data_IF_144875716092
#
_entry.id   IF_144875716092
#
_cell.length_a   1.000
_cell.length_b   1.000
_cell.length_c   1.000
_cell.angle_alpha   90.00
_cell.angle_beta   90.00
_cell.angle_gamma   90.00
#
_symmetry.space_group_name_H-M   'P 1'
#
loop_
_entity.id
_entity.type
_entity.pdbx_description
1 polymer ?
#
# COMPACT_ATOMS: atom_id res chain seq x y z
N UNK A 1 -47.24 64.97 69.58
CA UNK A 1 -45.59 64.89 69.83
C UNK A 1 -45.17 63.76 69.56
N UNK A 2 -43.71 64.56 68.95
CA UNK A 2 -42.65 63.56 68.13
C UNK A 2 -43.19 62.35 67.22
N UNK A 3 -42.49 62.32 65.98
CA UNK A 3 -41.40 62.27 65.27
C UNK A 3 -41.18 60.86 65.27
N UNK A 4 -40.16 60.64 63.72
CA UNK A 4 -39.90 59.34 63.24
C UNK A 4 -38.74 58.43 63.91
N UNK A 5 -38.25 57.54 63.53
CA UNK A 5 -38.01 57.01 62.21
C UNK A 5 -37.96 55.07 62.17
N UNK A 6 -37.58 54.54 60.78
CA UNK A 6 -37.64 53.09 60.49
C UNK A 6 -35.88 52.72 60.69
N UNK A 7 -35.56 51.30 61.30
CA UNK A 7 -35.63 50.53 60.04
C UNK A 7 -35.59 48.62 60.00
N UNK A 8 -36.21 47.85 59.33
CA UNK A 8 -35.53 46.84 58.93
C UNK A 8 -35.18 45.60 59.86
N UNK A 9 -35.66 44.13 59.46
CA UNK A 9 -34.26 43.25 58.93
C UNK A 9 -35.45 42.18 58.11
N UNK A 10 -35.14 42.17 56.81
CA UNK A 10 -35.17 40.95 55.67
C UNK A 10 -34.81 39.73 57.06
N UNK A 11 -34.84 38.85 56.79
CA UNK A 11 -34.18 37.23 55.99
C UNK A 11 -35.42 36.15 55.49
N UNK A 12 -35.37 35.99 54.57
CA UNK A 12 -35.08 34.73 53.34
C UNK A 12 -35.89 33.81 54.07
N UNK A 13 -37.24 32.96 53.74
CA UNK A 13 -37.85 31.69 53.27
C UNK A 13 -38.83 31.58 51.80
N UNK A 14 -38.23 31.55 50.74
CA UNK A 14 -39.35 31.40 49.32
C UNK A 14 -38.26 31.27 47.95
N UNK A 15 -37.84 30.16 48.17
CA UNK A 15 -37.13 29.65 47.19
C UNK A 15 -36.69 28.72 47.35
N UNK A 16 -37.42 27.42 46.94
CA UNK A 16 -37.35 25.83 47.19
C UNK A 16 -38.09 25.16 45.97
N UNK A 17 -38.53 25.71 45.03
CA UNK A 17 -39.41 24.67 44.22
C UNK A 17 -39.82 24.81 42.80
N UNK A 18 -37.71 25.41 42.18
CA UNK A 18 -37.59 26.00 40.53
C UNK A 18 -36.40 25.19 40.06
N UNK A 19 -35.91 24.41 40.58
CA UNK A 19 -34.71 23.79 40.31
C UNK A 19 -34.41 22.31 40.05
N UNK A 20 -35.25 21.66 39.72
CA UNK A 20 -35.43 20.39 39.25
C UNK A 20 -36.16 19.97 37.76
N UNK A 21 -35.75 21.06 37.09
CA UNK A 21 -36.37 20.36 35.46
C UNK A 21 -35.38 20.21 34.32
N UNK A 22 -34.19 20.88 35.02
CA UNK A 22 -33.19 20.77 34.04
C UNK A 22 -32.09 19.26 33.53
N UNK A 23 -32.48 18.16 34.04
CA UNK A 23 -31.54 16.72 34.11
C UNK A 23 -32.63 15.84 32.89
N UNK A 24 -32.98 16.74 31.87
CA UNK A 24 -33.64 15.45 31.04
C UNK A 24 -32.52 15.55 30.42
N UNK A 25 -31.79 14.36 30.08
CA UNK A 25 -30.55 14.09 28.91
C UNK A 25 -31.86 14.68 27.74
N UNK A 26 -30.72 14.96 26.89
CA UNK A 26 -31.59 15.36 26.01
C UNK A 26 -31.43 14.24 24.58
N UNK A 27 -33.01 13.30 24.17
CA UNK A 27 -32.50 12.49 23.56
C UNK A 27 -31.16 12.26 22.91
N UNK A 28 -30.74 11.31 22.82
CA UNK A 28 -29.36 10.60 21.94
C UNK A 28 -30.20 11.14 20.43
N UNK A 29 -29.90 12.02 19.96
CA UNK A 29 -30.16 12.48 18.41
C UNK A 29 -30.03 11.17 17.56
N UNK A 30 -31.10 10.66 16.96
CA UNK A 30 -31.32 9.31 16.37
C UNK A 30 -30.54 10.11 14.91
N UNK A 31 -29.14 9.55 14.33
CA UNK A 31 -28.76 10.52 13.31
C UNK A 31 -29.53 9.29 12.02
N UNK A 32 -30.50 9.77 11.94
CA UNK A 32 -30.80 9.73 10.29
C UNK A 32 -29.99 9.64 9.27
N UNK A 33 -30.18 8.51 8.16
CA UNK A 33 -28.96 8.82 7.37
C UNK A 33 -28.95 10.03 6.02
N UNK A 34 -28.09 10.44 6.12
CA UNK A 34 -28.17 12.08 5.51
C UNK A 34 -28.50 11.72 4.00
N UNK A 35 -29.87 11.37 3.97
CA UNK A 35 -29.83 11.04 2.26
C UNK A 35 -29.96 12.44 1.62
N UNK A 36 -30.08 13.46 2.05
CA UNK A 36 -30.41 15.12 1.22
C UNK A 36 -29.00 15.42 1.07
N UNK A 37 -28.13 15.12 2.04
CA UNK A 37 -26.11 15.52 1.92
C UNK A 37 -25.77 14.94 0.51
N UNK A 38 -25.85 13.50 0.73
CA UNK A 38 -25.59 12.91 -0.60
C UNK A 38 -26.54 13.01 -1.43
N UNK A 39 -27.41 13.08 -1.75
CA UNK A 39 -27.88 13.95 -3.26
C UNK A 39 -27.58 15.02 -3.77
N UNK A 40 -27.26 15.66 -2.46
CA UNK A 40 -26.63 17.56 -2.85
C UNK A 40 -25.40 17.35 -3.64
N UNK A 41 -23.94 15.83 -2.86
CA UNK A 41 -23.30 15.96 -3.19
C UNK A 41 -23.05 15.10 -4.60
N UNK A 42 -24.22 14.16 -5.38
CA UNK A 42 -24.09 13.57 -6.14
C UNK A 42 -24.47 14.15 -7.68
N UNK A 43 -25.51 15.52 -7.28
CA UNK A 43 -25.98 15.94 -8.01
C UNK A 43 -24.78 17.05 -8.49
N UNK A 44 -23.59 17.30 -8.10
CA UNK A 44 -22.70 18.37 -7.79
C UNK A 44 -22.03 18.70 -9.87
N UNK A 45 -21.50 19.71 -9.70
CA UNK A 45 -21.07 19.58 -11.69
C UNK A 45 -20.00 19.13 -11.79
N UNK A 46 -19.03 19.22 -10.66
CA UNK A 46 -17.81 17.82 -10.95
C UNK A 46 -18.09 16.27 -11.62
N UNK A 47 -19.18 15.49 -10.90
CA UNK A 47 -19.85 14.54 -11.11
C UNK A 47 -21.28 14.32 -12.64
N UNK A 48 -21.36 15.38 -13.10
CA UNK A 48 -21.84 15.59 -14.86
C UNK A 48 -21.68 14.78 -15.75
N UNK A 49 -20.77 14.29 -16.05
CA UNK A 49 -20.66 13.12 -16.79
C UNK A 49 -20.20 11.82 -16.32
N UNK A 50 -20.34 11.73 -15.01
CA UNK A 50 -20.31 10.52 -14.10
C UNK A 50 -20.87 9.44 -14.22
N UNK A 51 -20.77 8.19 -15.08
CA UNK A 51 -21.34 6.67 -14.07
C UNK A 51 -21.63 6.22 -12.84
N UNK A 52 -22.72 7.32 -11.99
CA UNK A 52 -21.99 6.32 -10.56
C UNK A 52 -23.33 5.74 -10.45
N UNK A 53 -22.96 4.43 -9.51
CA UNK A 53 -23.14 3.96 -8.62
C UNK A 53 -23.38 3.73 -7.19
N UNK A 54 -24.32 3.83 -6.26
CA UNK A 54 -23.97 3.89 -4.62
C UNK A 54 -25.01 2.86 -4.38
N UNK A 55 -25.04 2.15 -3.23
CA UNK A 55 -25.43 1.39 -2.83
C UNK A 55 -25.04 1.21 -0.75
N UNK A 56 -25.67 2.22 -0.13
CA UNK A 56 -25.48 2.13 1.65
C UNK A 56 -26.88 1.28 2.33
N UNK A 57 -26.32 0.28 3.10
CA UNK A 57 -27.07 -0.63 3.95
C UNK A 57 -26.64 -0.87 5.29
N UNK A 58 -27.49 -0.78 6.12
CA UNK A 58 -27.38 -0.52 7.73
C UNK A 58 -26.26 -2.30 8.11
N UNK A 59 -25.23 -2.42 8.35
CA UNK A 59 -25.08 -3.31 9.29
C UNK A 59 -25.58 -4.24 10.44
N UNK A 60 -26.06 -5.22 10.26
CA UNK A 60 -27.02 -6.42 11.09
C UNK A 60 -27.98 -6.89 10.50
N UNK A 61 -29.24 -5.51 10.20
CA UNK A 61 -30.08 -5.63 9.55
C UNK A 61 -30.17 -5.35 8.45
N UNK A 62 -29.45 -5.52 7.63
CA UNK A 62 -28.88 -5.01 6.15
C UNK A 62 -30.46 -3.95 5.50
N UNK A 63 -30.45 -3.27 6.44
CA UNK A 63 -31.87 -1.95 6.11
C UNK A 63 -30.98 -1.17 4.70
N UNK A 64 -31.77 -0.92 3.90
CA UNK A 64 -31.56 -0.02 2.48
C UNK A 64 -31.61 1.16 3.50
N UNK A 65 -30.50 1.66 3.48
CA UNK A 65 -30.45 3.52 3.87
C UNK A 65 -30.38 4.17 2.15
N UNK A 66 -29.93 4.23 1.11
CA UNK A 66 -29.87 4.96 0.32
C UNK A 66 -29.56 3.84 -1.01
N UNK A 67 -29.70 4.33 -2.12
CA UNK A 67 -29.36 3.84 -3.48
C UNK A 67 -29.59 4.47 -4.85
N UNK A 68 -28.31 4.25 -5.50
CA UNK A 68 -28.90 5.35 -6.80
C UNK A 68 -27.60 4.46 -7.71
N UNK A 69 -28.94 3.98 -8.78
CA UNK A 69 -28.26 2.72 -9.70
C UNK A 69 -27.68 1.74 -9.37
N UNK A 70 -28.27 1.21 -8.23
CA UNK A 70 -27.52 -0.20 -7.26
C UNK A 70 -27.02 -1.36 -8.41
N UNK A 71 -27.44 -1.69 -9.67
CA UNK A 71 -26.85 -3.07 -10.36
C UNK A 71 -26.42 -2.39 -11.30
N UNK A 72 -25.87 -1.50 -11.82
CA UNK A 72 -24.79 -0.75 -12.76
C UNK A 72 -23.49 -1.55 -12.67
N UNK A 73 -23.08 -1.87 -13.83
CA UNK A 73 -21.49 -2.25 -14.20
C UNK A 73 -20.76 -1.34 -14.49
N UNK A 74 -19.69 -1.22 -13.38
CA UNK A 74 -18.75 -0.33 -12.94
C UNK A 74 -17.58 -1.32 -12.96
N UNK A 75 -16.32 -0.18 -13.46
CA UNK A 75 -14.96 -1.00 -13.43
C UNK A 75 -14.69 -0.50 -11.71
N UNK A 76 -14.78 -1.19 -10.83
CA UNK A 76 -14.77 -1.34 -9.41
C UNK A 76 -13.25 -0.85 -9.20
N UNK A 77 -11.99 -0.21 -9.87
CA UNK A 77 -10.51 -0.64 -9.61
C UNK A 77 -10.39 -1.24 -8.44
N UNK A 78 -9.54 -1.08 -7.24
CA UNK A 78 -8.74 -1.47 -6.24
C UNK A 78 -10.12 -1.94 -5.27
N UNK A 79 -11.31 -2.13 -5.38
CA UNK A 79 -12.67 -2.67 -4.89
C UNK A 79 -12.33 -3.87 -5.11
N UNK A 80 -12.13 -4.18 -6.47
CA UNK A 80 -11.92 -5.64 -6.25
C UNK A 80 -11.53 -6.51 -5.45
N UNK A 81 -10.42 -5.94 -4.90
CA UNK A 81 -9.60 -6.66 -3.65
C UNK A 81 -10.32 -7.38 -2.36
N UNK A 82 -11.66 -6.59 -2.34
CA UNK A 82 -12.69 -6.95 -1.57
C UNK A 82 -12.95 -8.51 -1.96
N UNK A 83 -13.48 -9.14 -2.76
CA UNK A 83 -14.12 -10.03 -3.24
C UNK A 83 -12.69 -11.15 -2.90
N UNK A 84 -11.27 -10.19 -3.94
CA UNK A 84 -10.35 -11.54 -3.59
C UNK A 84 -9.88 -12.02 -2.46
N UNK A 85 -10.13 -11.03 -1.58
CA UNK A 85 -9.48 -10.78 0.07
C UNK A 85 -10.71 -12.25 0.41
N UNK A 86 -12.19 -11.86 0.49
CA UNK A 86 -12.71 -12.72 0.97
C UNK A 86 -12.82 -14.10 0.76
N UNK A 87 -12.57 -14.40 -1.05
CA UNK A 87 -12.26 -15.45 -0.98
C UNK A 87 -10.95 -16.15 -0.98
N UNK A 88 -10.10 -15.63 -0.65
CA UNK A 88 -8.62 -16.13 -0.04
C UNK A 88 -8.98 -16.26 1.11
N UNK A 89 -9.78 -15.61 2.37
CA UNK A 89 -10.12 -15.90 3.51
C UNK A 89 -10.83 -17.42 3.35
N UNK A 90 -11.86 -17.65 3.01
CA UNK A 90 -12.84 -18.99 2.85
C UNK A 90 -12.21 -19.80 2.53
N UNK A 91 -10.80 -20.08 1.45
CA UNK A 91 -10.64 -20.61 0.82
C UNK A 91 -9.38 -21.87 1.89
N UNK A 92 -8.71 -20.42 2.46
CA UNK A 92 -7.44 -20.95 3.16
C UNK A 92 -7.48 -21.02 4.98
N UNK A 93 -9.02 -19.76 5.17
CA UNK A 93 -8.61 -19.39 6.42
C UNK A 93 -7.83 -17.96 6.98
N UNK A 94 -8.04 -17.90 8.16
CA UNK A 94 -6.71 -16.33 8.52
C UNK A 94 -5.39 -17.09 8.88
N UNK A 95 -5.27 -18.06 9.15
CA UNK A 95 -3.94 -18.80 9.73
C UNK A 95 -2.95 -19.33 8.62
N UNK A 96 -3.70 -18.61 7.23
CA UNK A 96 -2.72 -19.83 6.34
C UNK A 96 -1.14 -18.80 6.08
N UNK A 97 -0.38 -19.40 5.73
CA UNK A 97 0.96 -18.90 5.38
C UNK A 97 1.42 -19.63 4.59
N UNK A 98 2.15 -18.85 3.36
CA UNK A 98 2.69 -18.98 2.02
C UNK A 98 4.23 -19.35 2.64
N UNK A 99 5.15 -19.95 1.99
CA UNK A 99 6.15 -20.29 2.79
C UNK A 99 6.96 -20.48 1.55
N UNK A 100 8.51 -19.75 1.29
CA UNK A 100 9.46 -19.69 0.61
C UNK A 100 10.63 -21.10 1.44
N UNK A 101 10.47 -22.48 0.76
CA UNK A 101 11.47 -23.60 1.14
C UNK A 101 12.45 -23.60 0.52
N UNK A 102 13.58 -24.19 1.65
CA UNK A 102 15.22 -25.07 0.73
C UNK A 102 14.73 -25.99 0.89
N UNK A 103 15.25 -27.17 -0.29
CA UNK A 103 15.30 -28.29 -1.10
C UNK A 103 16.86 -28.75 -0.80
N UNK A 104 16.86 -30.04 -1.07
CA UNK A 104 18.74 -30.68 -1.40
C UNK A 104 18.08 -31.90 -1.67
N UNK A 105 19.16 -32.41 -3.27
CA UNK A 105 19.36 -33.74 -3.17
C UNK A 105 20.68 -33.88 -3.21
N UNK A 106 20.93 -35.65 -3.48
CA UNK A 106 22.24 -35.73 -2.92
C UNK A 106 22.78 -35.93 -1.48
N UNK A 107 23.91 -36.11 -0.95
CA UNK A 107 24.71 -36.12 -0.17
C UNK A 107 25.28 -35.72 0.57
N UNK A 108 25.39 -35.38 1.95
CA UNK A 108 26.39 -34.30 2.60
C UNK A 108 27.36 -34.95 2.93
N UNK A 109 28.82 -34.76 2.82
CA UNK A 109 29.74 -34.96 3.21
C UNK A 109 30.48 -34.20 3.14
N UNK A 110 31.35 -34.45 4.41
CA UNK A 110 32.58 -33.29 4.57
C UNK A 110 32.18 -31.61 4.73
N UNK A 111 31.01 -31.45 5.51
CA UNK A 111 30.34 -29.90 4.97
C UNK A 111 30.06 -29.62 3.71
N UNK A 112 30.01 -30.28 2.96
CA UNK A 112 29.62 -30.23 1.41
C UNK A 112 28.03 -30.71 1.20
N UNK A 113 27.65 -30.55 0.33
CA UNK A 113 26.40 -31.13 -0.08
C UNK A 113 26.80 -31.49 -2.04
N UNK A 114 26.64 -33.19 -1.85
CA UNK A 114 27.47 -33.23 -3.54
C UNK A 114 25.76 -33.58 -3.98
N UNK A 115 25.46 -32.41 -5.17
CA UNK A 115 24.16 -32.19 -5.25
C UNK A 115 23.54 -31.18 -5.39
N UNK A 116 22.30 -30.91 -6.09
CA UNK A 116 21.68 -29.35 -6.11
C UNK A 116 20.99 -28.98 -4.86
N UNK A 117 20.81 -27.61 -4.72
CA UNK A 117 19.86 -26.65 -3.84
C UNK A 117 18.76 -25.81 -4.53
N UNK A 118 17.56 -26.18 -3.89
CA UNK A 118 16.57 -25.76 -4.60
C UNK A 118 15.54 -24.72 -4.14
N UNK A 119 15.60 -23.61 -4.17
CA UNK A 119 14.80 -22.78 -3.70
C UNK A 119 13.85 -22.04 -4.40
N UNK A 120 12.15 -22.79 -3.87
CA UNK A 120 11.48 -23.27 -4.11
C UNK A 120 10.26 -22.09 -3.65
N UNK A 121 9.79 -21.40 -4.79
CA UNK A 121 8.43 -20.57 -3.94
C UNK A 121 7.32 -20.53 -3.66
N UNK A 122 6.69 -20.92 -2.48
CA UNK A 122 5.55 -21.10 -1.92
C UNK A 122 4.05 -19.97 -2.18
N UNK A 123 4.49 -19.51 -3.22
CA UNK A 123 3.71 -18.00 -3.16
C UNK A 123 3.60 -16.78 -2.37
N UNK A 124 4.41 -17.23 -1.30
CA UNK A 124 4.83 -15.60 -0.49
C UNK A 124 5.38 -14.28 -0.81
N UNK A 125 4.54 -13.80 -0.77
CA UNK A 125 4.93 -12.33 -1.77
C UNK A 125 5.31 -11.49 -0.48
N UNK A 126 5.79 -11.54 0.84
CA UNK A 126 6.71 -11.02 1.89
C UNK A 126 7.68 -11.00 2.09
N UNK A 127 8.46 -12.19 0.99
CA UNK A 127 9.88 -12.59 1.33
C UNK A 127 11.03 -11.29 0.84
N UNK A 128 12.01 -11.12 2.04
CA UNK A 128 12.77 -9.58 1.65
C UNK A 128 13.91 -9.99 1.87
N UNK A 129 15.34 -9.58 1.52
CA UNK A 129 16.42 -9.59 1.36
C UNK A 129 16.77 -10.18 2.87
N UNK A 130 16.36 -10.02 4.29
CA UNK A 130 16.78 -10.59 4.97
C UNK A 130 15.83 -11.61 5.28
N UNK A 131 14.78 -12.32 4.70
CA UNK A 131 14.09 -13.87 5.12
C UNK A 131 15.26 -14.49 3.75
N UNK A 132 15.67 -13.77 3.08
CA UNK A 132 16.45 -14.94 2.24
C UNK A 132 17.73 -15.44 3.32
N UNK A 133 18.51 -13.94 3.68
CA UNK A 133 19.67 -14.51 4.64
C UNK A 133 19.37 -15.18 5.52
N UNK A 134 18.21 -15.25 6.53
CA UNK A 134 17.80 -16.02 7.08
C UNK A 134 17.73 -17.58 6.44
N UNK A 135 16.93 -17.79 5.61
CA UNK A 135 17.24 -18.95 4.38
C UNK A 135 18.27 -19.74 4.43
N UNK A 136 19.64 -18.76 3.63
CA UNK A 136 20.75 -19.14 3.72
C UNK A 136 21.73 -19.50 4.91
N UNK A 137 21.27 -18.80 6.22
CA UNK A 137 21.96 -18.86 7.57
C UNK A 137 21.09 -20.57 7.89
N UNK A 138 19.98 -20.67 7.87
CA UNK A 138 19.59 -22.44 8.13
C UNK A 138 20.15 -23.38 7.46
N UNK A 139 20.25 -23.23 6.08
CA UNK A 139 21.00 -23.98 5.32
C UNK A 139 22.68 -24.45 6.41
N UNK A 140 23.33 -23.49 6.38
CA UNK A 140 24.45 -23.52 6.73
C UNK A 140 24.68 -24.13 8.20
N UNK A 141 23.35 -23.90 9.18
CA UNK A 141 23.42 -24.48 10.53
C UNK A 141 23.03 -26.32 9.69
N UNK A 142 22.28 -26.03 8.99
CA UNK A 142 22.17 -28.09 9.03
C UNK A 142 23.43 -28.42 8.07
N UNK A 143 24.87 -27.87 7.87
CA UNK A 143 25.77 -28.47 7.90
C UNK A 143 26.45 -28.16 6.40
N UNK A 144 25.67 -27.51 5.43
CA UNK A 144 25.89 -27.14 4.16
C UNK A 144 26.11 -25.82 4.18
N UNK A 145 27.77 -25.63 4.44
CA UNK A 145 28.49 -23.51 3.85
C UNK A 145 28.96 -23.99 2.43
N UNK A 146 28.50 -25.21 1.64
CA UNK A 146 28.93 -25.67 0.89
C UNK A 146 28.29 -25.97 -0.76
N UNK A 147 27.89 -26.22 -1.31
CA UNK A 147 27.02 -26.50 -2.65
C UNK A 147 28.21 -27.13 -3.85
N UNK A 148 27.63 -28.04 -4.01
CA UNK A 148 28.62 -28.99 -5.29
C UNK A 148 27.49 -29.69 -5.90
N UNK A 149 27.26 -28.72 -6.52
CA UNK A 149 25.96 -29.13 -7.74
C UNK A 149 25.42 -27.30 -8.27
N UNK A 150 24.13 -27.55 -8.91
CA UNK A 150 23.32 -26.21 -9.28
C UNK A 150 22.95 -25.64 -7.79
N UNK A 151 22.44 -24.34 -7.34
CA UNK A 151 21.38 -23.48 -7.02
C UNK A 151 20.36 -23.28 -8.24
N UNK A 152 19.40 -23.73 -7.72
CA UNK A 152 18.05 -24.13 -8.91
C UNK A 152 16.83 -23.04 -7.94
N UNK A 153 16.55 -22.59 -8.73
CA UNK A 153 15.21 -21.66 -8.68
C UNK A 153 13.96 -22.42 -9.04
N UNK A 154 12.95 -22.20 -8.18
CA UNK A 154 12.06 -23.63 -8.75
C UNK A 154 10.48 -22.43 -7.99
N UNK A 155 9.96 -21.99 -9.34
CA UNK A 155 8.91 -21.48 -9.34
C UNK A 155 7.40 -22.02 -9.92
N UNK A 156 7.68 -23.59 -10.19
CA UNK A 156 6.88 -23.83 -10.54
C UNK A 156 5.53 -24.60 -9.86
N UNK A 157 5.51 -23.70 -8.75
CA UNK A 157 4.31 -23.79 -8.48
C UNK A 157 2.99 -23.09 -9.12
N UNK A 158 3.09 -22.19 -9.56
CA UNK A 158 2.57 -20.71 -10.57
C UNK A 158 2.14 -21.36 -12.25
N UNK A 159 1.20 -21.38 -12.97
CA UNK A 159 1.63 -21.41 -14.36
C UNK A 159 0.22 -20.70 -14.78
N UNK A 160 0.41 -20.16 -15.98
CA UNK A 160 -0.48 -19.28 -16.68
C UNK A 160 0.59 -18.12 -16.72
N UNK A 161 -0.43 -16.99 -17.10
CA UNK A 161 0.16 -15.66 -17.36
C UNK A 161 0.81 -14.64 -15.96
N UNK A 162 1.82 -14.27 -15.57
CA UNK A 162 1.80 -13.59 -14.64
C UNK A 162 1.66 -12.08 -14.52
N UNK A 163 0.94 -11.55 -15.84
CA UNK A 163 0.79 -9.82 -15.97
C UNK A 163 -0.77 -10.64 -15.47
N UNK A 164 -1.75 -9.28 -15.03
CA UNK A 164 -3.13 -9.07 -15.04
C UNK A 164 -3.72 -9.30 -16.66
N UNK A 165 -4.99 -10.34 -16.78
CA UNK A 165 -5.55 -9.79 -18.10
C UNK A 165 -6.23 -8.44 -18.07
N UNK A 166 -5.88 -7.77 -19.20
CA UNK A 166 -6.29 -6.49 -19.59
C UNK A 166 -5.59 -5.21 -19.08
N UNK A 167 -4.10 -5.88 -18.23
CA UNK A 167 -3.55 -4.40 -18.14
C UNK A 167 -3.05 -4.05 -19.05
N UNK A 168 -2.34 -2.45 -18.41
CA UNK A 168 -2.05 -1.65 -19.48
C UNK A 168 -0.27 -2.46 -19.96
N UNK A 169 0.32 -2.16 -20.93
CA UNK A 169 1.41 -2.25 -21.32
C UNK A 169 2.80 -0.80 -20.57
N UNK A 170 2.28 0.44 -20.60
CA UNK A 170 2.83 1.21 -20.13
C UNK A 170 2.60 1.30 -18.27
N UNK A 171 2.30 0.29 -17.37
CA UNK A 171 1.24 -0.11 -16.12
C UNK A 171 2.97 -1.09 -16.01
N UNK A 172 3.22 -1.85 -17.03
CA UNK A 172 4.53 -2.84 -16.57
C UNK A 172 5.76 -3.02 -16.12
N UNK A 173 5.89 -1.54 -16.17
CA UNK A 173 7.27 -0.68 -15.34
C UNK A 173 7.20 -0.51 -14.09
N UNK A 174 6.15 -0.60 -13.56
CA UNK A 174 6.06 -0.07 -11.83
C UNK A 174 5.31 -1.25 -11.28
N UNK A 175 5.75 -0.96 -9.74
CA UNK A 175 5.84 -1.93 -8.57
C UNK A 175 4.01 -2.66 -8.86
N UNK A 176 3.44 -1.74 -9.33
CA UNK A 176 1.71 -1.90 -8.99
C UNK A 176 1.07 -3.09 -9.75
N UNK A 177 2.16 -3.04 -11.41
CA UNK A 177 2.35 -4.43 -12.20
C UNK A 177 3.14 -5.37 -11.92
N UNK A 178 3.75 -5.44 -10.96
CA UNK A 178 4.92 -6.18 -11.08
C UNK A 178 4.13 -7.79 -10.96
N UNK A 179 5.26 -8.61 -12.37
CA UNK A 179 4.39 -10.04 -12.62
C UNK A 179 4.49 -10.77 -11.37
N UNK A 180 3.09 -11.81 -11.36
CA UNK A 180 2.56 -12.94 -10.13
C UNK A 180 4.25 -13.71 -10.62
N UNK A 181 4.64 -13.67 -9.28
CA UNK A 181 5.71 -15.20 -9.00
C UNK A 181 5.28 -16.14 -8.18
N UNK A 182 5.55 -17.20 -8.14
CA UNK A 182 5.44 -18.65 -6.69
C UNK A 182 6.62 -17.64 -5.87
N UNK A 183 8.01 -17.20 -6.47
CA UNK A 183 8.48 -17.12 -5.50
C UNK A 183 8.73 -15.59 -5.78
N UNK A 184 8.84 -14.66 -4.96
CA UNK A 184 8.65 -13.15 -5.15
C UNK A 184 10.20 -12.81 -3.86
N UNK A 185 10.80 -11.48 -4.48
CA UNK A 185 11.44 -11.02 -3.55
C UNK A 185 11.29 -9.34 -3.45
N UNK A 186 11.09 -8.90 -2.92
CA UNK A 186 11.44 -7.75 -2.27
C UNK A 186 9.85 -6.83 -2.90
N UNK A 187 8.65 -7.95 -3.17
CA UNK A 187 7.49 -7.96 -3.91
C UNK A 187 8.00 -7.45 -5.46
N UNK A 188 9.10 -8.35 -6.15
CA UNK A 188 9.23 -8.10 -7.22
C UNK A 188 9.36 -6.96 -7.49
N UNK A 189 9.89 -5.98 -7.13
CA UNK A 189 10.37 -4.71 -7.30
C UNK A 189 11.77 -4.21 -6.98
N UNK A 190 12.47 -3.59 -7.62
CA UNK A 190 13.73 -2.66 -7.55
C UNK A 190 13.49 -1.27 -7.10
N UNK A 191 13.76 -0.74 -5.64
CA UNK A 191 13.79 0.92 -5.38
C UNK A 191 14.91 1.75 -6.31
N UNK A 192 14.48 2.70 -7.23
CA UNK A 192 14.70 3.91 -7.70
C UNK A 192 15.39 4.73 -6.46
N UNK A 193 16.27 4.84 -6.39
CA UNK A 193 16.53 6.44 -5.61
C UNK A 193 17.60 7.47 -6.52
N UNK A 194 16.70 8.84 -6.61
CA UNK A 194 17.47 10.06 -7.05
C UNK A 194 17.36 11.12 -6.09
N UNK A 195 18.57 11.13 -6.34
CA UNK A 195 18.78 12.33 -5.05
C UNK A 195 19.93 13.73 -5.98
N UNK A 196 19.57 14.82 -5.26
CA UNK A 196 20.44 16.24 -5.83
C UNK A 196 21.85 15.86 -5.53
N UNK A 197 22.21 15.90 -6.49
CA UNK A 197 24.26 16.07 -6.48
C UNK A 197 24.32 17.22 -5.11
N UNK A 198 26.04 17.38 -4.77
CA UNK A 198 25.85 18.31 -3.72
C UNK A 198 26.52 19.66 -4.06
N UNK A 199 26.37 19.76 -5.35
CA UNK A 199 26.38 21.41 -6.22
C UNK A 199 25.56 21.15 -7.61
N UNK A 200 25.43 22.49 -7.97
CA UNK A 200 24.73 22.29 -9.43
C UNK A 200 25.90 22.23 -10.22
N UNK A 201 26.76 21.64 -10.01
CA UNK A 201 27.62 21.33 -11.44
C UNK A 201 27.87 19.69 -10.71
N UNK A 202 27.22 19.00 -10.06
CA UNK A 202 27.18 17.70 -9.96
C UNK A 202 26.07 16.80 -10.48
N UNK A 203 25.71 16.05 -11.60
CA UNK A 203 24.90 15.35 -11.27
C UNK A 203 24.11 14.76 -10.42
N UNK A 204 22.60 14.03 -10.68
CA UNK A 204 22.17 13.46 -9.65
C UNK A 204 23.00 12.52 -8.89
N UNK A 205 22.96 12.09 -7.76
CA UNK A 205 23.40 10.58 -7.27
C UNK A 205 22.14 9.94 -7.08
N UNK A 206 21.81 8.84 -8.77
CA UNK A 206 21.11 7.48 -8.79
C UNK A 206 21.30 6.05 -7.99
N UNK A 207 20.93 5.80 -7.30
CA UNK A 207 20.61 4.31 -6.89
C UNK A 207 19.70 3.48 -7.02
N UNK A 208 19.86 2.04 -7.28
CA UNK A 208 19.04 1.25 -7.41
C UNK A 208 19.31 0.10 -5.96
N UNK A 209 18.47 -0.57 -5.34
CA UNK A 209 18.38 -1.75 -4.63
C UNK A 209 18.86 -2.74 -4.68
N UNK A 210 19.03 -3.14 -5.87
CA UNK A 210 19.61 -4.38 -6.85
C UNK A 210 19.85 -3.81 -8.16
N UNK A 211 21.30 -4.20 -8.63
CA UNK A 211 21.65 -3.99 -9.85
C UNK A 211 21.19 -4.84 -11.14
N UNK A 212 20.51 -5.89 -11.04
CA UNK A 212 19.57 -6.69 -11.84
C UNK A 212 18.52 -6.98 -11.23
N UNK A 213 17.53 -7.12 -12.71
CA UNK A 213 17.77 -6.91 -14.51
C UNK A 213 17.73 -5.45 -14.20
N UNK A 214 17.18 -4.76 -13.66
CA UNK A 214 16.89 -3.26 -14.10
C UNK A 214 18.29 -2.63 -14.00
N UNK A 215 18.57 -1.78 -15.24
CA UNK A 215 19.82 -1.15 -15.68
C UNK A 215 19.83 0.67 -15.85
N UNK A 216 20.38 1.56 -15.43
CA UNK A 216 20.16 2.95 -15.59
C UNK A 216 20.96 2.99 -17.25
N UNK A 217 20.26 2.78 -18.07
CA UNK A 217 20.25 3.09 -19.62
C UNK A 217 21.16 4.96 -19.95
N UNK A 218 20.74 5.87 -19.29
CA UNK A 218 20.72 6.95 -19.31
C UNK A 218 20.48 7.79 -18.32
N UNK A 219 21.28 8.79 -17.99
CA UNK A 219 21.29 10.15 -17.13
C UNK A 219 21.12 11.55 -17.54
N UNK A 220 20.50 12.34 -18.73
CA UNK A 220 19.95 13.46 -18.11
C UNK A 220 19.98 14.70 -17.68
N UNK A 221 19.83 13.64 -16.45
CA UNK A 221 19.14 14.84 -15.54
C UNK A 221 20.20 15.43 -14.54
N UNK A 222 19.31 16.48 -14.14
CA UNK A 222 20.63 17.75 -13.63
C UNK A 222 20.25 18.17 -12.10
N UNK A 223 21.25 18.48 -11.33
CA UNK A 223 21.08 19.59 -9.64
C UNK A 223 20.55 20.48 -10.15
N UNK A 224 19.45 21.22 -9.73
CA UNK A 224 18.81 21.95 -10.42
C UNK A 224 19.20 23.61 -8.59
N UNK A 225 19.47 24.94 -8.90
CA UNK A 225 19.17 25.45 -7.35
C UNK A 225 18.56 25.38 -6.42
N UNK A 226 19.25 25.39 -5.29
CA UNK A 226 17.89 25.38 -4.20
C UNK A 226 16.64 26.30 -4.08
N UNK A 227 15.48 25.62 -4.05
CA UNK A 227 13.97 26.77 -4.49
C UNK A 227 13.72 26.70 -6.10
N UNK A 228 14.57 26.04 -7.25
CA UNK A 228 14.19 25.57 -8.90
C UNK A 228 13.21 24.96 -7.75
N UNK A 229 11.79 24.38 -9.38
CA UNK A 229 10.86 23.40 -9.45
C UNK A 229 11.44 22.00 -9.37
N UNK A 230 11.36 20.99 -8.52
CA UNK A 230 11.45 19.53 -9.16
C UNK A 230 10.64 19.06 -10.48
N UNK A 231 11.42 18.69 -11.66
CA UNK A 231 10.88 18.26 -13.22
C UNK A 231 11.68 17.02 -12.92
N UNK A 232 12.31 15.89 -12.64
CA UNK A 232 12.55 15.01 -13.00
C UNK A 232 11.63 14.20 -13.29
N UNK A 233 12.20 13.50 -14.51
CA UNK A 233 11.20 12.31 -15.06
C UNK A 233 11.99 11.00 -15.13
N UNK A 234 11.61 9.69 -14.90
CA UNK A 234 11.87 8.63 -14.98
C UNK A 234 11.08 7.85 -15.98
N UNK A 235 11.87 7.24 -17.33
CA UNK A 235 11.27 6.53 -18.19
C UNK A 235 11.46 5.52 -18.01
N UNK A 236 11.12 3.97 -18.46
CA UNK A 236 11.45 2.95 -18.48
C UNK A 236 11.16 2.40 -19.54
N UNK A 237 11.83 1.79 -20.47
CA UNK A 237 11.93 0.81 -22.00
C UNK A 237 11.33 -0.41 -21.54
N UNK A 238 10.33 -0.78 -21.95
CA UNK A 238 9.13 -1.33 -21.92
C UNK A 238 9.81 -3.09 -22.01
N UNK A 239 10.65 -3.41 -23.26
CA UNK A 239 11.11 -4.42 -23.33
C UNK A 239 12.33 -4.61 -22.63
N UNK A 240 13.26 -3.78 -22.44
CA UNK A 240 14.68 -3.46 -22.00
C UNK A 240 14.89 -3.16 -20.33
N UNK A 241 13.84 -3.11 -19.73
CA UNK A 241 13.75 -2.13 -18.36
C UNK A 241 15.45 -1.48 -17.94
N UNK A 242 15.56 -0.81 -19.12
CA UNK A 242 16.89 0.22 -19.12
C UNK A 242 15.42 1.63 -18.54
N UNK A 243 16.34 2.41 -17.30
CA UNK A 243 16.18 3.39 -17.03
C UNK A 243 16.63 4.54 -17.65
N UNK A 244 15.78 5.38 -17.95
CA UNK A 244 16.63 6.80 -18.51
C UNK A 244 15.98 7.71 -17.81
N UNK A 245 16.77 8.97 -17.32
CA UNK A 245 16.46 9.91 -16.68
C UNK A 245 16.43 11.22 -17.20
N UNK A 246 15.47 12.28 -16.71
CA UNK A 246 15.74 13.94 -17.69
C UNK A 246 15.25 14.27 -16.36
N UNK A 247 15.17 16.15 -16.82
CA UNK A 247 14.70 17.18 -16.13
C UNK A 247 15.55 17.32 -14.69
N UNK A 248 15.07 17.99 -13.69
CA UNK A 248 15.99 18.43 -12.69
C UNK A 248 15.59 18.19 -11.46
N UNK A 249 16.45 18.09 -10.48
CA UNK A 249 16.08 18.14 -8.77
C UNK A 249 16.35 18.89 -8.48
N UNK A 250 16.33 19.68 -7.66
CA UNK A 250 16.82 21.26 -6.66
C UNK A 250 17.51 20.52 -5.42
N UNK A 251 18.71 21.34 -5.40
CA UNK A 251 19.74 21.09 -3.92
C UNK A 251 18.69 21.11 -2.77
N UNK A 252 18.49 20.69 -1.90
CA UNK A 252 17.88 20.36 -0.88
C UNK A 252 16.47 19.50 -0.91
N UNK A 253 16.07 19.39 -2.04
CA UNK A 253 14.59 18.38 -2.20
C UNK A 253 14.99 17.09 -1.34
N UNK A 254 14.06 16.66 -0.98
CA UNK A 254 13.88 15.07 -0.78
C UNK A 254 14.24 14.13 -1.54
N UNK A 255 14.78 13.18 -1.74
CA UNK A 255 15.31 12.01 -2.70
C UNK A 255 13.45 11.74 -3.32
N UNK A 256 13.86 11.36 -4.87
CA UNK A 256 12.40 10.97 -5.76
C UNK A 256 13.24 9.39 -5.57
N UNK A 257 11.90 8.33 -4.94
CA UNK A 257 12.19 7.06 -4.42
C UNK A 257 11.00 6.92 -5.16
N UNK A 258 11.20 5.80 -6.74
CA UNK A 258 10.51 4.70 -7.72
C UNK A 258 10.64 3.66 -7.14
N UNK A 259 9.71 2.71 -7.33
CA UNK A 259 9.69 1.73 -7.43
C UNK A 259 9.29 0.54 -8.94
N UNK A 260 10.05 0.44 -9.55
CA UNK A 260 10.32 -0.52 -10.54
C UNK A 260 10.26 -1.69 -10.70
N UNK A 261 9.34 -2.46 -11.37
CA UNK A 261 9.08 -3.92 -11.18
C UNK A 261 9.93 -4.54 -11.72
N UNK A 262 10.48 -5.89 -11.23
CA UNK A 262 11.30 -6.98 -12.15
C UNK A 262 10.59 -7.92 -13.13
N UNK A 263 10.93 -7.70 -14.37
CA UNK A 263 10.21 -8.80 -15.39
C UNK A 263 10.40 -10.17 -15.10
#
# INVERSE_FOLDING_TARGET
MLTSPVPSRLFRLLSALTLLCGLIPKPARCQQFPTEQLQALLSSPELQHASVGVLVRRVGDGALLFALNPNALLVPASNVKLFTSAAVLDAFGPDRRFATTVLANGRVRNRRLYGNLYLRGGGDPSLDGNGLAALAAKVRACGIPVVVGDLVVDEGLFAGPSLGAGWSWEDEAWYYAAPASALSLDGNAVQLTVAPGASQTQPPVVTLSAEQPIRIASNHANTAPKGAPLTLQVEVEHHSHAVSLSGAIPIGAQPVVERLAVP
#
